data_IF_162573478128
#
_entry.id   IF_162573478128
#
_cell.length_a   1.000
_cell.length_b   1.000
_cell.length_c   1.000
_cell.angle_alpha   90.00
_cell.angle_beta   90.00
_cell.angle_gamma   90.00
#
_symmetry.space_group_name_H-M   'P 1'
#
loop_
_entity.id
_entity.type
_entity.pdbx_description
1 polymer ?
#
# COMPACT_ATOMS: atom_id res chain seq x y z
N UNK A 1 20.28 -15.86 -11.88
CA UNK A 1 19.22 -17.44 -12.59
C UNK A 1 18.14 -17.82 -11.59
N UNK A 2 16.97 -17.68 -11.79
CA UNK A 2 15.78 -17.91 -11.38
C UNK A 2 16.02 -19.48 -11.73
N UNK A 3 15.46 -20.34 -10.18
CA UNK A 3 15.61 -21.71 -9.99
C UNK A 3 14.67 -22.57 -10.88
N UNK A 4 15.19 -23.48 -11.81
CA UNK A 4 14.74 -24.10 -12.60
C UNK A 4 14.60 -25.64 -11.94
N UNK A 5 13.26 -26.41 -12.70
CA UNK A 5 12.82 -27.62 -11.78
C UNK A 5 14.07 -28.60 -11.59
N UNK A 6 14.22 -29.22 -10.76
CA UNK A 6 15.20 -29.98 -10.12
C UNK A 6 16.56 -29.54 -9.86
N UNK A 7 16.88 -28.31 -10.00
CA UNK A 7 17.83 -27.57 -9.39
C UNK A 7 18.19 -26.95 -8.42
N UNK A 8 19.46 -26.97 -7.69
CA UNK A 8 19.22 -26.03 -6.37
C UNK A 8 20.35 -24.93 -6.74
N UNK A 9 19.77 -23.78 -6.46
CA UNK A 9 20.65 -22.43 -6.43
C UNK A 9 21.01 -21.98 -5.19
N UNK A 10 22.28 -21.55 -4.87
CA UNK A 10 22.41 -20.85 -3.95
C UNK A 10 22.38 -19.04 -3.68
N UNK A 11 21.61 -19.15 -2.39
CA UNK A 11 21.98 -17.53 -2.43
C UNK A 11 22.54 -16.79 -1.64
N UNK A 12 23.03 -15.66 -2.02
CA UNK A 12 24.27 -14.62 -1.73
C UNK A 12 23.74 -14.29 -0.15
N UNK A 13 22.19 -13.81 0.02
CA UNK A 13 22.19 -13.43 1.48
C UNK A 13 20.51 -14.07 1.38
N UNK A 14 19.56 -13.95 2.77
CA UNK A 14 18.39 -14.02 3.27
C UNK A 14 17.94 -12.96 4.28
N UNK A 15 17.24 -12.16 3.70
CA UNK A 15 16.28 -11.44 4.72
C UNK A 15 15.23 -11.82 5.11
N UNK A 16 14.95 -11.37 6.41
CA UNK A 16 13.65 -11.56 6.99
C UNK A 16 12.83 -10.35 7.69
N UNK A 17 11.48 -9.58 6.85
CA UNK A 17 11.00 -8.50 6.72
C UNK A 17 9.75 -8.34 6.84
N UNK A 18 9.00 -7.62 7.67
CA UNK A 18 7.45 -7.11 7.34
C UNK A 18 7.42 -7.29 6.15
N UNK A 19 6.37 -7.84 5.60
CA UNK A 19 5.66 -7.75 3.98
C UNK A 19 4.43 -7.46 4.29
N UNK A 20 3.11 -7.63 3.38
CA UNK A 20 2.10 -7.13 2.98
C UNK A 20 2.39 -5.52 3.29
N UNK A 21 2.12 -5.45 2.12
CA UNK A 21 1.54 -3.25 1.56
C UNK A 21 0.74 -2.78 2.29
N UNK A 22 -0.13 -3.41 3.57
CA UNK A 22 -1.03 -2.64 4.12
C UNK A 22 -0.57 -2.46 5.58
N UNK A 23 0.54 -3.68 5.90
CA UNK A 23 1.25 -3.53 7.14
C UNK A 23 2.51 -2.51 6.60
N UNK A 24 2.97 -2.50 5.69
CA UNK A 24 4.51 -1.15 5.29
C UNK A 24 3.49 -0.12 5.20
N UNK A 25 2.21 0.24 4.51
CA UNK A 25 1.49 1.18 4.84
C UNK A 25 1.32 1.76 6.09
N UNK A 26 0.53 1.01 7.20
CA UNK A 26 0.53 1.63 8.33
C UNK A 26 1.55 1.48 9.24
N UNK A 27 2.86 1.05 8.81
CA UNK A 27 3.96 1.12 10.18
C UNK A 27 4.77 2.54 9.67
N UNK A 28 4.93 2.63 8.38
CA UNK A 28 5.27 4.09 7.53
C UNK A 28 4.55 4.74 7.94
N UNK A 29 2.77 5.05 7.84
CA UNK A 29 2.18 6.07 8.03
C UNK A 29 2.11 6.40 9.55
N UNK A 30 2.57 5.27 10.25
CA UNK A 30 2.67 5.57 12.06
C UNK A 30 3.94 6.22 12.18
N UNK A 31 5.32 5.95 11.45
CA UNK A 31 6.56 6.60 11.57
C UNK A 31 6.49 7.86 11.60
N UNK A 32 5.80 8.23 10.15
CA UNK A 32 5.29 9.91 10.49
C UNK A 32 4.29 10.98 10.96
N UNK A 33 4.24 9.80 12.58
CA UNK A 33 3.36 10.04 13.44
C UNK A 33 1.71 10.53 13.18
N UNK A 34 1.24 9.62 12.09
CA UNK A 34 -0.43 9.37 12.24
C UNK A 34 -0.99 8.32 13.40
N UNK A 35 -1.71 8.56 13.87
CA UNK A 35 -2.28 7.38 14.92
C UNK A 35 -2.93 6.41 13.63
N UNK A 36 -2.35 5.20 13.60
CA UNK A 36 -2.86 3.96 13.06
C UNK A 36 -3.32 2.68 13.86
N UNK A 37 -4.56 2.17 13.26
CA UNK A 37 -5.02 1.41 13.90
C UNK A 37 -4.75 0.16 12.73
N UNK A 38 -4.58 -1.10 12.92
CA UNK A 38 -4.05 -2.07 11.75
C UNK A 38 -5.15 -3.18 12.09
N UNK A 39 -5.90 -3.54 11.40
CA UNK A 39 -6.97 -4.71 10.91
C UNK A 39 -6.45 -5.48 9.87
N UNK A 40 -6.74 -6.94 10.21
CA UNK A 40 -6.29 -8.01 9.56
C UNK A 40 -6.28 -9.18 10.57
N UNK A 41 -5.41 -10.16 9.50
CA UNK A 41 -5.24 -11.68 10.21
C UNK A 41 -4.31 -12.72 10.00
N UNK A 42 -3.86 -13.14 11.08
CA UNK A 42 -2.58 -13.52 10.85
C UNK A 42 -2.68 -15.20 11.66
N UNK A 43 -2.04 -15.99 11.19
CA UNK A 43 -1.96 -17.16 11.83
C UNK A 43 -0.75 -17.21 13.18
N UNK A 44 -1.15 -18.53 14.21
CA UNK A 44 -0.30 -18.97 15.59
C UNK A 44 0.90 -19.40 15.11
N UNK A 45 2.00 -18.53 14.06
CA UNK A 45 2.93 -18.90 14.16
C UNK A 45 3.84 -17.88 14.29
N UNK A 46 5.46 -18.38 13.51
CA UNK A 46 6.59 -17.52 14.16
C UNK A 46 6.63 -16.23 12.91
N UNK A 47 5.60 -16.26 11.96
CA UNK A 47 5.30 -15.27 11.05
C UNK A 47 4.40 -14.43 11.19
N UNK A 48 3.60 -14.61 12.28
CA UNK A 48 2.40 -13.83 12.91
C UNK A 48 3.46 -12.97 14.01
N UNK A 49 3.59 -13.98 14.61
CA UNK A 49 4.21 -13.03 15.66
C UNK A 49 5.64 -11.53 15.11
N UNK A 50 6.15 -12.44 14.01
CA UNK A 50 6.97 -10.97 13.43
C UNK A 50 6.50 -9.89 12.94
N UNK A 51 4.67 -10.58 12.12
CA UNK A 51 4.14 -9.06 11.78
C UNK A 51 3.96 -8.61 12.86
N UNK A 52 2.90 -8.87 14.68
CA UNK A 52 2.43 -8.21 15.57
C UNK A 52 3.40 -7.52 15.99
N UNK A 53 4.66 -7.79 16.18
CA UNK A 53 6.13 -7.22 17.05
C UNK A 53 6.99 -5.85 16.33
N UNK A 54 6.90 -6.34 15.00
CA UNK A 54 6.86 -4.93 13.97
C UNK A 54 6.00 -4.06 13.71
N UNK A 55 4.66 -4.38 13.87
CA UNK A 55 3.19 -3.33 13.93
C UNK A 55 3.93 -3.09 15.19
N UNK A 56 3.90 -3.30 16.08
CA UNK A 56 3.99 -2.98 17.72
C UNK A 56 5.12 -2.00 17.96
N UNK A 57 6.26 -2.56 17.42
CA UNK A 57 7.46 -1.63 17.43
C UNK A 57 7.32 -0.19 16.69
N UNK A 58 6.30 -0.34 15.65
CA UNK A 58 5.98 1.31 15.12
C UNK A 58 4.56 1.95 15.36
N UNK A 59 4.28 1.37 16.61
CA UNK A 59 3.19 2.41 17.84
C UNK A 59 1.77 1.90 16.83
N UNK A 60 1.82 0.95 15.62
CA UNK A 60 0.53 1.01 15.20
C UNK A 60 0.10 0.02 16.25
N UNK A 61 -1.91 0.58 16.53
CA UNK A 61 -2.69 -0.21 17.48
C UNK A 61 -2.74 -1.67 16.20
N UNK A 62 -2.20 -2.42 17.23
CA UNK A 62 -3.13 -4.26 16.49
C UNK A 62 -4.16 -5.05 17.42
N UNK A 63 -4.64 -4.09 17.92
CA UNK A 63 -6.27 -4.30 18.93
C UNK A 63 -6.68 -5.18 17.84
N UNK A 64 -6.98 -4.96 16.63
CA UNK A 64 -7.88 -5.53 15.90
C UNK A 64 -7.31 -7.10 14.94
N UNK A 65 -6.03 -6.93 14.95
CA UNK A 65 -5.37 -8.27 14.14
C UNK A 65 -5.86 -9.19 15.18
N UNK A 66 -6.40 -10.16 14.26
CA UNK A 66 -7.32 -11.75 14.14
C UNK A 66 -5.97 -12.32 14.34
N UNK A 67 -6.04 -13.38 15.10
CA UNK A 67 -5.29 -14.96 14.99
C UNK A 67 -6.04 -16.20 14.72
N UNK A 68 -5.38 -16.45 13.96
CA UNK A 68 -6.54 -17.83 13.25
C UNK A 68 -5.43 -18.70 13.92
N UNK A 69 -6.52 -19.84 14.70
CA UNK A 69 -5.53 -21.13 15.00
C UNK A 69 -5.10 -21.98 13.91
N UNK A 70 -6.10 -21.82 12.59
CA UNK A 70 -6.13 -23.35 11.97
C UNK A 70 -5.53 -22.67 10.43
N UNK A 71 -5.24 -21.36 10.14
CA UNK A 71 -4.53 -21.18 9.04
C UNK A 71 -2.98 -20.71 9.70
N UNK A 72 -2.25 -20.70 8.89
CA UNK A 72 -1.36 -20.03 8.92
C UNK A 72 -0.74 -18.79 8.45
N UNK A 73 -0.14 -17.88 8.49
CA UNK A 73 0.46 -16.44 8.50
C UNK A 73 0.94 -16.42 6.85
N UNK A 74 0.39 -15.66 5.98
CA UNK A 74 0.74 -15.06 4.63
C UNK A 74 2.14 -14.91 4.72
N UNK A 75 2.39 -15.45 3.94
CA UNK A 75 4.21 -15.27 3.47
C UNK A 75 4.26 -15.06 2.28
N UNK A 76 5.20 -14.09 1.68
CA UNK A 76 5.97 -13.89 0.35
C UNK A 76 7.57 -13.73 0.22
N UNK A 77 7.99 -14.83 -0.63
CA UNK A 77 9.55 -15.38 -0.86
C UNK A 77 9.33 -14.62 -2.22
N UNK A 78 10.31 -13.54 -2.35
CA UNK A 78 10.87 -12.55 -3.00
C UNK A 78 12.47 -13.09 -3.62
N UNK A 79 12.60 -13.46 -5.09
CA UNK A 79 13.51 -13.34 -5.37
C UNK A 79 14.23 -12.81 -6.47
N UNK A 80 15.09 -12.02 -5.62
CA UNK A 80 15.97 -10.93 -6.34
C UNK A 80 17.34 -11.46 -7.35
N UNK A 81 16.98 -10.90 -8.70
CA UNK A 81 18.18 -11.08 -9.65
C UNK A 81 18.06 -9.63 -10.08
N UNK A 82 19.52 -9.08 -9.68
CA UNK A 82 19.65 -7.68 -10.13
C UNK A 82 18.75 -6.73 -10.21
N UNK A 83 18.33 -6.21 -11.05
CA UNK A 83 16.85 -5.29 -11.38
C UNK A 83 15.77 -6.39 -11.38
N UNK A 84 15.61 -7.55 -11.99
CA UNK A 84 14.55 -7.96 -11.97
C UNK A 84 13.95 -9.21 -10.30
N UNK A 85 12.65 -8.93 -10.55
CA UNK A 85 12.40 -9.70 -8.71
C UNK A 85 11.26 -10.50 -9.25
N UNK A 86 11.32 -11.68 -9.13
CA UNK A 86 10.19 -13.11 -8.77
C UNK A 86 9.76 -13.14 -7.34
N UNK A 87 8.05 -13.04 -7.24
CA UNK A 87 7.52 -13.29 -5.94
C UNK A 87 6.85 -14.26 -6.41
N UNK A 88 6.93 -15.21 -5.10
CA UNK A 88 5.70 -16.33 -4.81
C UNK A 88 5.09 -15.78 -3.57
N UNK A 89 3.73 -15.92 -3.36
CA UNK A 89 2.68 -15.41 -2.48
C UNK A 89 1.54 -16.35 -1.74
N UNK A 90 1.73 -17.12 -0.96
CA UNK A 90 0.92 -17.60 0.03
C UNK A 90 0.39 -16.74 0.78
N UNK A 91 -1.26 -16.43 0.15
CA UNK A 91 -1.91 -15.78 0.78
C UNK A 91 -2.51 -16.12 2.55
N UNK A 92 -2.17 -17.46 2.92
CA UNK A 92 -2.31 -17.75 4.11
C UNK A 92 -3.96 -17.20 4.63
N UNK A 93 -3.87 -16.94 6.09
CA UNK A 93 -4.74 -16.12 7.53
C UNK A 93 -5.20 -15.09 6.22
N UNK A 94 -4.67 -14.49 5.77
CA UNK A 94 -5.07 -13.03 5.06
C UNK A 94 -6.09 -13.22 3.97
N UNK A 95 -5.94 -14.37 3.44
CA UNK A 95 -7.34 -14.45 2.81
C UNK A 95 -8.65 -14.84 3.29
N UNK A 96 -8.66 -14.93 4.49
CA UNK A 96 -9.78 -15.49 4.95
C UNK A 96 -10.41 -13.66 5.87
N UNK A 97 -9.58 -12.98 5.82
CA UNK A 97 -9.92 -11.93 6.52
C UNK A 97 -11.10 -11.06 5.73
N UNK A 98 -12.13 -10.82 6.25
CA UNK A 98 -13.68 -10.53 5.42
C UNK A 98 -13.96 -8.89 6.12
N UNK A 99 -15.08 -8.32 5.43
CA UNK A 99 -15.57 -7.46 5.80
C UNK A 99 -16.08 -7.06 6.99
N UNK A 100 -16.89 -8.47 7.43
CA UNK A 100 -17.44 -8.69 8.44
C UNK A 100 -16.62 -9.11 10.23
N UNK A 101 -14.97 -8.98 9.44
CA UNK A 101 -14.13 -8.91 10.95
C UNK A 101 -14.37 -7.24 11.00
N UNK A 102 -14.42 -6.33 10.41
CA UNK A 102 -14.40 -5.00 10.76
C UNK A 102 -15.55 -4.21 11.61
N UNK A 103 -15.61 -4.54 12.55
CA UNK A 103 -16.64 -4.14 13.13
C UNK A 103 -16.58 -2.34 13.36
N UNK A 104 -18.61 -1.99 13.75
CA UNK A 104 -19.15 -0.60 13.61
C UNK A 104 -18.09 -0.25 14.54
N UNK A 105 -17.67 -0.25 15.56
CA UNK A 105 -16.85 0.08 16.77
C UNK A 105 -15.27 0.29 16.33
N UNK A 106 -15.00 -0.65 15.43
CA UNK A 106 -13.73 -0.21 14.70
C UNK A 106 -13.87 1.29 13.99
N UNK A 107 -14.73 0.83 12.99
CA UNK A 107 -14.76 1.87 12.05
C UNK A 107 -15.17 3.32 12.85
N UNK A 108 -15.98 3.77 13.99
CA UNK A 108 -16.49 4.62 14.36
C UNK A 108 -15.09 5.52 15.27
N UNK A 109 -14.11 4.84 15.42
CA UNK A 109 -13.12 5.16 16.08
C UNK A 109 -11.98 5.48 14.97
N UNK A 110 -11.95 5.80 13.91
CA UNK A 110 -11.33 6.17 12.88
C UNK A 110 -11.70 7.48 12.11
N UNK A 111 -11.21 8.15 11.67
CA UNK A 111 -11.42 9.23 10.85
C UNK A 111 -10.73 9.06 8.91
N UNK A 112 -10.04 7.99 9.03
CA UNK A 112 -9.91 7.51 7.19
C UNK A 112 -9.63 6.17 7.52
N UNK A 113 -10.18 5.14 6.24
CA UNK A 113 -10.26 3.59 6.13
C UNK A 113 -9.46 3.80 4.70
N UNK A 114 -7.86 3.10 5.15
CA UNK A 114 -7.47 2.39 3.84
C UNK A 114 -7.27 1.23 3.55
N UNK A 115 -7.35 0.56 2.09
CA UNK A 115 -7.42 -0.69 1.86
C UNK A 115 -6.47 -0.80 0.98
N UNK A 116 -5.50 -1.89 0.78
CA UNK A 116 -4.55 -2.12 -0.25
C UNK A 116 -5.02 -3.52 -0.53
N UNK A 117 -4.00 -4.22 -1.77
CA UNK A 117 -3.70 -5.65 -1.80
C UNK A 117 -5.10 -6.04 -1.93
N UNK A 118 -6.14 -5.73 -2.65
CA UNK A 118 -7.38 -6.07 -2.37
C UNK A 118 -7.53 -8.00 -2.99
N UNK A 119 -7.09 -7.65 -4.18
CA UNK A 119 -6.88 -9.22 -5.21
C UNK A 119 -6.09 -10.33 -4.14
N UNK A 120 -5.36 -9.89 -2.98
CA UNK A 120 -4.89 -11.30 -2.46
C UNK A 120 -5.49 -11.75 -1.13
N UNK A 121 -6.61 -10.45 -0.64
CA UNK A 121 -7.73 -10.17 0.34
C UNK A 121 -9.01 -11.18 -0.14
N UNK A 122 -9.03 -12.55 -0.52
CA UNK A 122 -10.17 -12.86 -1.54
C UNK A 122 -11.44 -12.85 -0.48
N UNK A 123 -11.18 -12.87 0.85
CA UNK A 123 -12.63 -12.81 2.05
C UNK A 123 -12.66 -10.89 1.84
N UNK A 124 -12.24 -10.18 2.33
CA UNK A 124 -12.37 -9.03 1.72
C UNK A 124 -12.74 -8.30 0.79
N UNK A 125 -12.60 -8.73 -0.82
CA UNK A 125 -12.88 -8.50 -1.92
C UNK A 125 -14.15 -8.60 -1.97
N UNK A 126 -14.88 -10.44 -1.42
CA UNK A 126 -16.48 -10.46 -1.85
C UNK A 126 -17.39 -8.99 -1.18
N UNK A 127 -16.55 -8.45 0.44
CA UNK A 127 -17.34 -7.51 1.18
C UNK A 127 -17.05 -5.95 0.83
N UNK A 128 -16.17 -6.11 -0.17
CA UNK A 128 -15.30 -4.54 -0.32
C UNK A 128 -16.31 -3.27 -0.06
N UNK A 129 -17.84 -3.69 -1.06
CA UNK A 129 -18.52 -2.33 -1.52
C UNK A 129 -19.51 -2.31 -0.12
N UNK A 130 -20.04 -3.25 0.59
CA UNK A 130 -20.36 -3.23 1.82
C UNK A 130 -19.88 -2.40 3.22
N UNK A 131 -18.03 -2.98 2.83
CA UNK A 131 -16.97 -2.16 3.97
C UNK A 131 -17.20 -0.66 3.63
N UNK A 132 -16.68 -0.20 2.24
CA UNK A 132 -16.42 1.15 2.39
C UNK A 132 -17.94 1.82 2.46
N UNK A 133 -19.06 1.40 1.98
CA UNK A 133 -20.18 2.46 2.50
C UNK A 133 -20.54 2.54 3.99
N UNK A 134 -20.14 1.46 4.83
CA UNK A 134 -20.10 1.27 6.31
C UNK A 134 -19.31 2.40 6.41
N UNK A 135 -18.01 2.41 5.90
CA UNK A 135 -16.73 3.53 6.27
C UNK A 135 -17.20 5.04 6.36
N UNK A 136 -18.03 5.04 4.60
CA UNK A 136 -18.91 6.33 4.46
C UNK A 136 -19.74 7.04 5.25
N UNK A 137 -20.76 6.16 5.71
CA UNK A 137 -21.80 5.87 6.42
C UNK A 137 -21.45 6.79 7.93
N UNK A 138 -19.93 6.36 8.57
CA UNK A 138 -19.57 6.61 10.16
C UNK A 138 -19.18 7.74 9.64
N UNK A 139 -18.58 8.67 8.73
CA UNK A 139 -18.23 9.84 8.37
C UNK A 139 -16.55 9.73 8.22
N UNK A 140 -15.96 8.19 7.54
CA UNK A 140 -15.07 8.15 7.22
C UNK A 140 -14.50 8.76 5.76
N UNK A 141 -13.42 8.94 6.17
CA UNK A 141 -12.65 9.32 4.02
C UNK A 141 -11.76 8.07 3.89
N UNK A 142 -11.46 7.50 2.31
CA UNK A 142 -11.62 6.22 1.97
C UNK A 142 -10.68 6.26 1.44
N UNK A 143 -9.63 5.60 1.21
CA UNK A 143 -8.35 5.28 0.06
C UNK A 143 -8.84 3.70 -0.08
N UNK A 144 -8.29 3.14 -1.63
CA UNK A 144 -7.70 2.29 -2.26
C UNK A 144 -6.79 2.27 -2.95
N UNK A 145 -5.23 1.17 -2.44
CA UNK A 145 -4.23 0.59 -3.68
C UNK A 145 -4.75 -0.69 -3.70
N UNK A 146 -5.17 -0.91 -5.43
CA UNK A 146 -5.75 -2.17 -5.89
C UNK A 146 -4.72 -3.41 -5.94
N UNK A 147 -3.28 -3.05 -5.36
CA UNK A 147 -1.84 -3.70 -6.66
C UNK A 147 -2.14 -4.80 -7.12
N UNK A 148 -1.22 -5.31 -7.46
CA UNK A 148 -1.12 -6.74 -8.38
C UNK A 148 -2.55 -7.49 -8.74
N UNK A 149 -3.09 -7.80 -9.96
CA UNK A 149 -4.01 -8.68 -9.45
C UNK A 149 -3.06 -10.21 -10.14
N UNK A 150 -3.25 -11.29 -9.12
CA UNK A 150 -2.23 -12.38 -9.51
C UNK A 150 -3.09 -13.23 -10.51
N UNK A 151 -4.27 -12.91 -10.74
CA UNK A 151 -5.13 -13.40 -11.81
C UNK A 151 -4.86 -12.75 -12.73
N UNK A 152 -4.36 -11.59 -13.14
CA UNK A 152 -4.53 -10.95 -13.81
C UNK A 152 -5.88 -10.50 -14.39
N UNK A 153 -7.01 -10.91 -13.93
CA UNK A 153 -8.51 -10.72 -14.31
C UNK A 153 -9.07 -9.16 -14.15
N UNK A 154 -8.13 -8.39 -13.50
CA UNK A 154 -9.01 -7.03 -12.99
C UNK A 154 -10.07 -6.94 -12.55
N UNK A 155 -11.06 -8.37 -12.10
CA UNK A 155 -12.37 -7.89 -11.72
C UNK A 155 -12.61 -7.28 -10.66
N UNK A 156 -12.98 -5.95 -10.70
CA UNK A 156 -13.68 -5.23 -9.47
C UNK A 156 -14.86 -4.80 -9.79
N UNK A 157 -16.18 -4.27 -9.25
CA UNK A 157 -16.89 -3.87 -9.10
C UNK A 157 -17.10 -1.91 -9.45
N UNK A 158 -15.91 -1.65 -10.34
CA UNK A 158 -15.57 -0.13 -10.15
C UNK A 158 -16.61 0.67 -10.18
N UNK A 159 -17.77 0.46 -10.96
CA UNK A 159 -18.80 1.73 -11.16
C UNK A 159 -19.59 1.79 -9.51
N UNK A 160 -19.50 0.56 -8.83
CA UNK A 160 -20.56 0.39 -7.83
C UNK A 160 -18.90 1.07 -6.73
N UNK A 161 -17.66 1.05 -6.86
CA UNK A 161 -16.74 1.01 -5.75
C UNK A 161 -16.19 2.49 -5.50
N UNK A 162 -15.51 2.81 -6.78
CA UNK A 162 -14.92 4.39 -7.06
C UNK A 162 -15.56 5.75 -6.33
N UNK A 163 -17.36 5.44 -6.28
CA UNK A 163 -17.75 6.77 -5.95
C UNK A 163 -17.59 6.70 -4.34
N UNK A 164 -17.60 5.27 -3.74
CA UNK A 164 -17.19 5.27 -2.28
C UNK A 164 -16.02 4.97 -1.79
N UNK A 165 -14.70 5.83 -2.62
CA UNK A 165 -13.15 6.31 -2.93
C UNK A 165 -13.11 7.69 -3.02
N UNK A 166 -12.99 8.32 -2.19
CA UNK A 166 -11.85 9.33 -1.85
C UNK A 166 -10.74 9.87 -2.52
N UNK A 167 -9.82 8.79 -2.17
CA UNK A 167 -8.46 8.40 -2.91
C UNK A 167 -8.00 6.93 -3.41
N UNK A 168 -8.17 7.46 -4.92
CA UNK A 168 -7.31 5.60 -5.24
C UNK A 168 -6.17 6.20 -5.82
N UNK A 169 -5.35 5.14 -5.11
CA UNK A 169 -4.07 5.29 -5.89
C UNK A 169 -3.59 3.63 -6.71
N UNK A 170 -4.04 4.05 -7.69
CA UNK A 170 -2.98 2.70 -8.42
C UNK A 170 -1.56 2.95 -9.18
N UNK A 171 -1.01 2.10 -9.35
CA UNK A 171 0.11 2.54 -10.60
C UNK A 171 0.03 2.22 -11.97
N UNK A 172 0.78 2.72 -12.46
CA UNK A 172 -0.15 3.07 -13.96
C UNK A 172 -0.35 1.88 -14.70
N UNK A 173 -0.02 0.10 -14.42
CA UNK A 173 -0.25 -0.57 -15.34
C UNK A 173 -1.60 -0.99 -14.50
N UNK A 174 -2.21 -1.14 -13.25
CA UNK A 174 -3.17 -1.26 -12.36
C UNK A 174 -3.77 -0.64 -13.17
N UNK A 175 -4.14 0.77 -13.10
CA UNK A 175 -5.04 1.76 -13.80
C UNK A 175 -5.54 1.25 -14.74
N UNK A 176 -4.52 1.19 -15.73
CA UNK A 176 -4.51 0.74 -17.39
C UNK A 176 -5.41 -0.44 -17.49
N UNK A 177 -5.24 -1.53 -16.94
CA UNK A 177 -5.75 -2.57 -16.35
C UNK A 177 -7.35 -3.04 -16.14
N UNK A 178 -7.39 -1.65 -14.73
CA UNK A 178 -8.80 -1.58 -14.38
C UNK A 178 -9.86 -0.97 -15.44
N UNK A 179 -9.77 0.17 -15.58
CA UNK A 179 -10.25 0.81 -16.69
C UNK A 179 -9.93 0.02 -18.18
N UNK A 180 -9.55 -0.75 -18.47
CA UNK A 180 -9.12 -1.21 -19.84
C UNK A 180 -9.55 -0.59 -20.64
N UNK A 181 -7.92 0.66 -20.64
CA UNK A 181 -7.53 1.57 -21.13
C UNK A 181 -6.13 1.05 -22.01
N UNK A 182 -5.68 1.84 -22.96
CA UNK A 182 -4.18 1.92 -23.11
C UNK A 182 -3.24 2.52 -22.65
N UNK A 183 -4.10 3.99 -22.26
CA UNK A 183 -3.84 5.08 -21.98
C UNK A 183 -3.99 6.14 -20.96
N UNK A 184 -3.14 6.67 -20.38
CA UNK A 184 -3.66 7.54 -19.31
C UNK A 184 -4.96 8.13 -19.15
N UNK A 185 -4.88 9.17 -20.54
CA UNK A 185 -5.77 10.07 -20.46
C UNK A 185 -7.08 9.02 -20.74
N UNK A 186 -7.57 8.19 -21.87
CA UNK A 186 -8.06 6.97 -22.00
C UNK A 186 -9.09 6.74 -20.85
N UNK A 187 -8.20 6.38 -19.74
CA UNK A 187 -8.57 5.70 -18.65
C UNK A 187 -9.10 6.73 -17.87
N UNK A 188 -9.06 7.67 -17.82
CA UNK A 188 -9.56 8.82 -16.92
C UNK A 188 -10.47 9.17 -17.54
N UNK A 189 -10.89 9.75 -18.64
CA UNK A 189 -11.82 9.85 -19.69
C UNK A 189 -13.05 8.77 -19.45
N UNK A 190 -13.09 7.51 -19.21
CA UNK A 190 -13.61 6.43 -19.01
C UNK A 190 -14.53 6.31 -17.70
N UNK A 191 -13.69 6.74 -16.43
CA UNK A 191 -13.91 6.40 -15.41
C UNK A 191 -13.85 8.08 -14.61
N UNK A 192 -14.21 9.39 -14.74
CA UNK A 192 -14.12 10.51 -14.39
C UNK A 192 -15.55 10.93 -13.98
N UNK A 193 -16.25 10.18 -14.41
CA UNK A 193 -17.61 10.45 -13.49
C UNK A 193 -17.60 9.76 -12.29
N UNK A 194 -16.88 8.91 -12.06
CA UNK A 194 -16.75 8.17 -10.68
C UNK A 194 -15.83 8.38 -9.88
N UNK A 195 -14.82 8.85 -10.26
CA UNK A 195 -13.27 9.21 -9.43
C UNK A 195 -13.35 10.75 -8.53
N UNK A 196 -13.12 10.64 -7.51
CA UNK A 196 -13.11 11.65 -6.73
C UNK A 196 -11.95 12.45 -6.42
N UNK A 197 -10.52 11.64 -5.93
CA UNK A 197 -8.99 11.73 -6.15
C UNK A 197 -8.35 10.56 -7.29
N UNK A 198 -7.92 11.10 -7.85
CA UNK A 198 -6.94 9.96 -9.14
C UNK A 198 -5.56 9.79 -8.45
N UNK A 199 -4.62 9.11 -7.97
CA UNK A 199 -3.54 9.35 -8.20
C UNK A 199 -2.30 8.17 -8.66
N UNK A 200 -2.31 8.07 -9.55
CA UNK A 200 -1.64 7.23 -10.58
C UNK A 200 0.23 6.99 -10.32
N UNK A 201 0.77 6.32 -9.95
CA UNK A 201 1.94 6.28 -9.84
C UNK A 201 2.82 5.60 -11.01
N UNK A 202 3.69 5.80 -11.31
CA UNK A 202 4.36 5.79 -12.52
C UNK A 202 6.09 5.41 -12.06
N UNK A 203 6.61 4.92 -11.04
CA UNK A 203 7.92 4.24 -10.70
C UNK A 203 8.88 6.10 -10.89
N UNK A 204 9.70 5.63 -11.18
CA UNK A 204 10.93 6.60 -11.77
C UNK A 204 10.18 7.86 -13.02
N UNK A 205 9.04 7.86 -13.00
CA UNK A 205 8.39 9.10 -14.47
C UNK A 205 7.74 9.48 -13.21
N UNK A 206 7.52 9.13 -11.96
CA UNK A 206 6.87 10.11 -10.58
C UNK A 206 5.37 9.67 -10.47
N UNK A 207 4.38 10.65 -10.67
CA UNK A 207 3.00 10.55 -10.42
C UNK A 207 2.53 11.32 -10.71
N UNK A 208 1.23 10.67 -11.29
CA UNK A 208 -0.19 11.96 -12.06
C UNK A 208 -1.19 11.82 -10.80
N UNK A 209 -1.68 13.20 -10.49
CA UNK A 209 -2.89 13.47 -9.76
C UNK A 209 -3.98 13.58 -10.92
N UNK A 210 -5.11 13.51 -10.93
CA UNK A 210 -6.25 13.45 -11.16
C UNK A 210 -7.36 13.84 -10.44
N UNK A 211 -8.21 15.48 -10.57
CA UNK A 211 -9.17 15.98 -9.25
C UNK A 211 -10.06 17.11 -10.29
N UNK A 212 -10.81 16.69 -10.34
CA UNK A 212 -12.05 17.54 -10.75
C UNK A 212 -11.62 18.28 -12.52
N UNK A 213 -11.55 17.47 -13.30
CA UNK A 213 -10.62 17.64 -14.61
C UNK A 213 -9.55 18.37 -14.75
N UNK A 214 -8.86 18.50 -13.56
CA UNK A 214 -7.24 18.86 -13.22
C UNK A 214 -6.24 17.74 -12.86
N UNK A 215 -4.91 18.29 -14.27
CA UNK A 215 -4.05 17.14 -13.97
C UNK A 215 -3.04 17.94 -13.09
N UNK A 216 -2.17 17.32 -12.57
CA UNK A 216 -1.21 17.46 -11.72
C UNK A 216 0.04 16.32 -11.83
N UNK A 217 1.10 17.14 -12.73
CA UNK A 217 2.44 15.80 -12.75
C UNK A 217 3.61 16.26 -11.74
N UNK A 218 3.81 14.99 -10.60
CA UNK A 218 5.07 15.28 -9.47
C UNK A 218 6.31 14.83 -10.21
N UNK A 219 7.45 14.93 -10.81
CA UNK A 219 8.50 14.02 -11.09
C UNK A 219 8.77 13.31 -9.78
N UNK A 220 9.54 12.00 -9.99
CA UNK A 220 10.19 11.37 -9.04
C UNK A 220 11.27 12.60 -8.23
N UNK A 221 11.33 12.24 -7.38
CA UNK A 221 12.89 12.18 -6.63
C UNK A 221 13.92 10.71 -6.77
N UNK A 222 14.54 10.83 -7.82
CA UNK A 222 15.56 9.99 -7.94
C UNK A 222 16.56 9.66 -6.84
N UNK A 223 16.45 8.75 -6.55
CA UNK A 223 17.71 7.83 -5.90
C UNK A 223 18.40 7.15 -6.62
N UNK A 224 19.52 7.61 -6.63
CA UNK A 224 20.96 7.07 -7.68
C UNK A 224 21.64 5.99 -7.24
N UNK A 225 21.11 5.42 -5.84
CA UNK A 225 21.54 4.41 -4.88
C UNK A 225 20.52 3.58 -4.71
N UNK A 226 19.37 2.51 -5.33
CA UNK A 226 18.31 2.29 -4.89
C UNK A 226 19.10 0.74 -3.77
N UNK A 227 18.79 0.71 -3.30
CA UNK A 227 18.89 -0.38 -1.77
C UNK A 227 17.79 -1.60 -2.52
N UNK A 228 16.65 -1.23 -2.48
CA UNK A 228 15.52 -2.27 -2.72
C UNK A 228 14.05 -0.95 -3.18
N UNK A 229 13.30 -1.77 -3.72
CA UNK A 229 12.19 -1.36 -4.48
C UNK A 229 11.08 -1.16 -3.78
N UNK A 230 10.91 -2.71 -2.86
CA UNK A 230 9.71 -3.32 -1.96
C UNK A 230 9.14 -2.12 -1.05
N UNK A 231 7.79 -1.89 -0.90
CA UNK A 231 6.99 -1.30 -0.46
C UNK A 231 7.17 0.46 -0.55
N UNK A 232 8.10 0.70 -2.13
CA UNK A 232 7.73 2.26 -2.04
C UNK A 232 6.44 2.72 -2.69
N UNK A 233 5.92 1.78 -3.46
CA UNK A 233 4.44 2.28 -3.62
C UNK A 233 3.30 2.29 -2.41
N UNK A 234 3.81 1.60 -1.34
CA UNK A 234 3.00 1.45 -0.21
C UNK A 234 3.52 2.59 0.83
N UNK A 235 4.92 3.44 0.63
CA UNK A 235 5.44 4.19 1.25
C UNK A 235 4.49 5.65 0.81
N UNK A 236 4.32 5.86 -0.81
CA UNK A 236 3.94 6.65 -1.17
C UNK A 236 2.37 6.88 -0.87
N UNK A 237 1.81 5.60 -0.79
CA UNK A 237 0.34 5.94 -0.34
C UNK A 237 0.48 6.82 1.34
N UNK A 238 0.93 5.69 1.82
CA UNK A 238 1.44 5.95 3.58
C UNK A 238 1.67 8.04 3.49
N UNK A 239 2.75 8.63 2.76
CA UNK A 239 2.97 9.83 2.50
C UNK A 239 2.02 10.27 2.40
N UNK A 240 1.11 10.26 0.84
CA UNK A 240 0.05 9.92 0.35
C UNK A 240 -0.90 11.07 1.49
N UNK A 241 -1.58 9.93 2.21
CA UNK A 241 -2.49 9.87 3.02
C UNK A 241 -2.36 10.72 4.29
N UNK A 242 -0.74 10.48 4.81
CA UNK A 242 -0.22 11.35 6.06
C UNK A 242 -0.55 12.73 5.90
N UNK A 243 -0.64 13.05 4.34
CA UNK A 243 -0.91 14.86 5.04
C UNK A 243 -2.33 15.17 3.94
N UNK A 244 -3.01 14.07 3.71
CA UNK A 244 -3.97 14.29 3.17
C UNK A 244 -5.43 14.60 4.50
N UNK A 245 -4.92 13.56 5.45
CA UNK A 245 -5.70 13.57 6.42
C UNK A 245 -5.58 14.32 7.52
N UNK A 246 -4.21 15.29 7.28
CA UNK A 246 -4.29 17.08 8.03
C UNK A 246 -4.51 18.14 7.16
N UNK A 247 -5.43 17.69 6.14
CA UNK A 247 -6.00 18.80 5.26
C UNK A 247 -4.96 19.67 4.33
N UNK A 248 -3.90 19.10 4.11
CA UNK A 248 -2.80 19.64 3.23
C UNK A 248 -3.20 19.97 1.66
N UNK A 249 -2.86 20.38 1.10
CA UNK A 249 -2.86 20.31 -0.82
C UNK A 249 -2.59 19.56 -1.47
N UNK A 250 -3.81 18.81 -2.55
CA UNK A 250 -3.60 17.84 -3.09
C UNK A 250 -2.15 17.89 -3.62
N UNK A 251 -1.76 18.94 -3.98
CA UNK A 251 -0.21 18.99 -4.54
C UNK A 251 1.04 18.71 -3.16
N UNK A 252 0.51 19.52 -2.57
CA UNK A 252 1.72 18.91 -1.09
C UNK A 252 1.61 17.84 -0.77
N UNK A 253 0.62 17.35 -0.95
CA UNK A 253 -0.16 15.51 -0.59
C UNK A 253 0.92 15.32 -1.78
N UNK A 254 1.03 15.27 -3.19
CA UNK A 254 1.44 14.17 -4.05
C UNK A 254 3.18 14.23 -3.92
N UNK A 255 3.44 15.53 -4.21
CA UNK A 255 5.03 15.88 -3.41
C UNK A 255 5.22 14.92 -2.22
N UNK A 256 5.15 15.22 -1.30
CA UNK A 256 5.16 14.19 0.00
C UNK A 256 5.24 13.06 -0.43
N UNK A 257 4.29 12.38 -0.92
CA UNK A 257 3.70 11.10 -1.26
C UNK A 257 5.11 10.51 -2.09
N UNK A 258 5.29 11.28 -3.11
CA UNK A 258 6.79 10.92 -3.99
C UNK A 258 8.01 11.06 -3.12
N UNK A 259 8.58 12.03 -2.27
CA UNK A 259 9.34 12.11 -1.42
C UNK A 259 9.58 10.49 -0.43
N UNK A 260 8.20 10.08 0.02
CA UNK A 260 7.94 8.73 1.09
C UNK A 260 8.55 7.84 0.02
N UNK A 261 8.38 7.53 -0.86
CA UNK A 261 8.45 6.49 -2.19
C UNK A 261 9.44 6.31 -2.29
N UNK A 262 10.61 7.88 -2.47
CA UNK A 262 11.92 7.95 -2.71
C UNK A 262 13.08 7.12 -1.65
N UNK A 263 12.06 7.83 -0.51
CA UNK A 263 12.59 7.48 0.57
C UNK A 263 12.89 6.23 1.07
N UNK A 264 12.05 5.63 0.90
CA UNK A 264 11.71 3.81 0.92
C UNK A 264 12.67 3.21 -0.05
N UNK A 265 12.99 3.40 -0.89
CA UNK A 265 14.59 3.10 -1.79
C UNK A 265 15.96 2.85 -1.49
N UNK A 266 16.09 4.02 -0.35
CA UNK A 266 16.98 3.91 0.25
C UNK A 266 17.74 2.84 0.91
N UNK A 267 17.00 1.90 1.41
CA UNK A 267 16.61 0.96 2.68
C UNK A 267 16.51 -0.08 2.27
N UNK A 268 16.56 -1.34 2.36
CA UNK A 268 16.34 -2.80 1.62
C UNK A 268 14.83 -2.87 2.70
N UNK A 269 13.82 -3.45 2.26
CA UNK A 269 12.81 -4.07 3.15
C UNK A 269 11.87 -2.37 3.18
N UNK A 270 10.53 -2.91 3.28
CA UNK A 270 9.93 -1.64 3.15
C UNK A 270 8.96 -0.72 4.29
N UNK A 271 9.49 -0.84 5.42
CA UNK A 271 9.37 -0.06 6.83
C UNK A 271 11.39 0.42 7.00
N UNK A 272 12.24 0.18 6.57
CA UNK A 272 13.77 -0.07 7.53
C UNK A 272 13.89 1.54 7.40
N UNK A 273 13.58 2.49 6.36
CA UNK A 273 13.71 3.78 5.88
C UNK A 273 12.80 4.43 6.65
N UNK A 274 12.06 3.83 7.44
CA UNK A 274 10.73 4.71 7.87
C UNK A 274 10.72 3.92 10.10
N UNK A 275 12.20 4.20 10.14
CA UNK A 275 12.69 3.75 11.65
C UNK A 275 11.28 5.02 12.63
N UNK A 276 11.37 6.32 12.25
CA UNK A 276 11.34 7.35 13.26
C UNK A 276 11.14 8.21 12.20
N UNK A 277 10.02 9.54 12.74
CA UNK A 277 10.10 10.99 12.03
C UNK A 277 11.98 11.54 11.96
N UNK A 278 12.91 11.45 12.67
CA UNK A 278 13.68 11.73 12.53
C UNK A 278 15.05 11.32 11.72
N UNK A 279 14.53 10.06 11.85
CA UNK A 279 15.34 9.51 10.31
C UNK A 279 14.46 9.67 9.43
N UNK A 280 13.76 9.68 9.32
CA UNK A 280 12.36 10.16 7.75
C UNK A 280 13.32 11.48 7.09
N UNK A 281 13.17 13.05 8.20
CA UNK A 281 14.09 13.56 7.54
C UNK A 281 15.41 14.02 7.81
N UNK A 282 16.12 13.27 8.46
CA UNK A 282 17.95 13.08 7.76
C UNK A 282 18.14 12.98 6.23
N UNK A 283 16.55 11.07 6.08
CA UNK A 283 17.16 10.91 4.55
C UNK A 283 16.88 12.17 3.71
N UNK A 284 15.74 12.58 3.75
CA UNK A 284 14.78 13.80 3.06
C UNK A 284 15.31 14.92 2.92
N UNK A 285 16.69 15.29 4.14
CA UNK A 285 17.68 16.51 3.62
C UNK A 285 18.83 16.13 3.17
N UNK A 286 19.79 14.82 3.94
CA UNK A 286 20.68 14.28 2.90
C UNK A 286 20.80 14.19 1.61
N UNK A 287 19.69 13.16 1.01
CA UNK A 287 19.90 12.90 0.12
C UNK A 287 19.07 13.41 -1.48
N UNK A 288 17.72 13.94 -0.60
CA UNK A 288 17.11 14.54 -1.41
C UNK A 288 17.27 16.10 -1.86
N UNK A 289 17.81 16.49 -1.05
CA UNK A 289 17.74 18.22 -0.32
C UNK A 289 16.35 18.69 0.14
N UNK A 290 15.49 18.18 0.95
CA UNK A 290 14.09 18.74 1.23
C UNK A 290 14.23 18.45 2.77
N UNK A 291 13.16 19.91 3.35
CA UNK A 291 13.11 19.95 4.22
C UNK A 291 11.65 19.65 4.56
N UNK A 292 11.22 18.76 5.92
CA UNK A 292 9.70 18.24 5.73
C UNK A 292 9.55 18.15 7.40
#
# INVERSE_FOLDING_TARGET
MFPETGKEVLAGQMVLTLGSSSAIFASNLSSMGSKVTFAGKIGQDIFGDLVLRSLEEKRVNTGFLLKSPELSTGATVVINQMEDRAMITYPGAMSDFTAEDISADMLASAGHLHVSSIFLQSGLRKGILGLMQRAKNSGMTTSLDTQWDPEEKWELPLYDLLPLIDVFLPNMQEFLNLSRSTILTEGIEKLSSLLNILVVKDGSKGATLWHNGRLVNQPAFLNTHVADAIGAGDSFDAGFIHRYIHGDTLEACLRYAALMGAINTTKPGGTTAFSDKQAIHQIACDLFNMEI
#
